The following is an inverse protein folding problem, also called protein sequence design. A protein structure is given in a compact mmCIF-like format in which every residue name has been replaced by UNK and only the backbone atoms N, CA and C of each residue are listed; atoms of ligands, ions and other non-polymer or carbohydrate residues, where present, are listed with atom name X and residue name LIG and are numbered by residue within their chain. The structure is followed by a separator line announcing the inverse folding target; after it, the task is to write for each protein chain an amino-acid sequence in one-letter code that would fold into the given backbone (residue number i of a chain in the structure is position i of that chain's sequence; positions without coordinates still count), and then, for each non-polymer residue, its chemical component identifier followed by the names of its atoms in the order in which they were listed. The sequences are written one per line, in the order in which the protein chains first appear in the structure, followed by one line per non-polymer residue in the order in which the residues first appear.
data_IF_612071481514
#
_entry.id   IF_612071481514
#
_cell.length_a   1.000
_cell.length_b   1.000
_cell.length_c   1.000
_cell.angle_alpha   90.00
_cell.angle_beta   90.00
_cell.angle_gamma   90.00
#
_symmetry.space_group_name_H-M   'P 1'
#
loop_
_entity.id
_entity.type
_entity.pdbx_description
1 polymer ?
#
# COMPACT_ATOMS: atom_id res chain seq x y z
N UNK A 1 -24.55 21.04 53.49
CA UNK A 1 -22.38 20.53 52.97
C UNK A 1 -22.61 19.83 51.19
N UNK A 2 -22.03 20.28 50.92
CA UNK A 2 -22.00 20.30 49.65
C UNK A 2 -20.24 19.35 49.14
N UNK A 3 -20.89 18.27 48.76
CA UNK A 3 -19.48 17.76 47.69
C UNK A 3 -19.23 18.47 46.87
N UNK A 4 -17.99 18.91 46.13
CA UNK A 4 -17.72 19.15 44.99
C UNK A 4 -16.51 17.91 44.46
N UNK A 5 -17.14 17.60 43.91
CA UNK A 5 -16.38 16.62 42.65
C UNK A 5 -15.50 17.39 42.22
N UNK A 6 -14.48 17.27 42.01
CA UNK A 6 -13.33 18.31 40.67
C UNK A 6 -13.30 17.10 40.31
N UNK A 7 -13.79 17.88 38.75
CA UNK A 7 -14.15 16.83 37.21
C UNK A 7 -12.44 17.04 36.89
N UNK A 8 -11.45 16.58 37.05
CA UNK A 8 -10.17 16.76 36.78
C UNK A 8 -10.33 17.33 35.14
N UNK A 9 -10.20 18.54 34.86
CA UNK A 9 -9.75 19.12 33.50
C UNK A 9 -8.68 18.58 32.87
N UNK A 10 -8.82 17.69 32.48
CA UNK A 10 -8.27 16.33 31.56
C UNK A 10 -7.87 17.01 30.05
N UNK A 11 -6.29 18.21 30.07
CA UNK A 11 -6.42 19.12 29.07
C UNK A 11 -6.44 18.63 27.79
N UNK A 12 -7.30 19.17 26.82
CA UNK A 12 -7.76 18.29 25.53
C UNK A 12 -6.19 18.13 25.40
N UNK A 13 -6.60 16.91 24.94
CA UNK A 13 -4.98 16.53 23.94
C UNK A 13 -4.66 17.07 23.36
N UNK A 14 -3.37 18.41 23.24
CA UNK A 14 -3.43 18.85 21.68
C UNK A 14 -2.90 17.78 20.50
N UNK A 15 -3.26 18.39 19.25
CA UNK A 15 -3.17 17.69 18.34
C UNK A 15 -1.70 16.97 17.69
N UNK A 16 -0.89 17.51 18.43
CA UNK A 16 0.51 17.39 18.77
C UNK A 16 0.93 15.74 19.10
N UNK A 17 0.08 15.52 20.04
CA UNK A 17 -0.04 13.96 20.48
C UNK A 17 -0.18 13.11 19.83
N UNK A 18 -0.67 13.38 18.45
CA UNK A 18 -1.40 11.98 17.65
C UNK A 18 -0.68 12.22 16.27
N UNK A 19 0.25 13.18 16.16
CA UNK A 19 0.69 12.94 14.80
C UNK A 19 2.32 13.11 14.87
N UNK A 20 3.21 12.76 13.66
CA UNK A 20 4.14 12.59 13.56
C UNK A 20 5.00 12.81 11.68
N UNK A 21 5.39 13.87 11.53
CA UNK A 21 6.20 13.69 10.97
C UNK A 21 7.18 14.75 10.14
N UNK A 22 7.37 15.55 9.29
CA UNK A 22 8.91 16.33 8.49
C UNK A 22 8.82 17.49 8.42
N UNK A 23 9.61 18.60 8.25
CA UNK A 23 9.65 19.36 7.79
C UNK A 23 10.96 19.35 7.03
N UNK A 24 10.92 20.21 5.35
CA UNK A 24 11.84 20.52 4.66
C UNK A 24 11.59 21.98 4.47
N UNK A 25 13.02 22.85 4.52
CA UNK A 25 13.52 24.01 4.09
C UNK A 25 14.02 23.80 2.44
N UNK A 26 13.21 24.19 1.49
CA UNK A 26 13.21 23.87 0.00
C UNK A 26 14.34 24.97 -0.59
N UNK A 27 15.11 26.28 0.35
CA UNK A 27 15.87 26.87 -0.36
C UNK A 27 16.91 26.85 0.21
N UNK A 28 17.22 25.63 0.68
CA UNK A 28 18.74 24.94 1.52
C UNK A 28 18.97 23.59 0.68
N UNK A 29 20.10 23.80 0.15
CA UNK A 29 20.67 22.45 -0.63
C UNK A 29 20.93 21.71 0.52
N UNK A 30 21.17 20.09 0.56
CA UNK A 30 21.28 18.89 1.30
C UNK A 30 20.46 19.24 2.41
N UNK A 31 19.16 19.71 2.43
CA UNK A 31 18.26 19.92 3.80
C UNK A 31 18.09 18.75 4.70
N UNK A 32 18.82 18.94 5.79
CA UNK A 32 18.00 17.76 6.90
C UNK A 32 16.86 17.84 7.06
N UNK A 33 16.06 16.72 7.46
CA UNK A 33 15.10 16.78 7.77
C UNK A 33 14.62 17.17 8.87
N UNK A 34 13.81 18.11 9.67
CA UNK A 34 13.47 18.37 10.81
C UNK A 34 12.26 17.42 11.06
N UNK A 35 12.47 16.36 12.32
CA UNK A 35 11.04 16.18 12.83
C UNK A 35 10.06 16.89 13.10
N UNK A 36 9.18 16.79 12.99
CA UNK A 36 7.82 17.21 14.10
C UNK A 36 6.81 16.36 14.28
N UNK A 37 6.03 16.65 15.10
CA UNK A 37 5.44 16.26 16.02
C UNK A 37 5.92 15.44 17.40
N UNK A 38 4.84 14.17 18.03
CA UNK A 38 5.24 13.46 18.84
C UNK A 38 6.85 12.98 18.51
N UNK A 39 7.67 12.50 19.97
CA UNK A 39 8.97 12.05 19.10
C UNK A 39 8.80 10.65 19.57
N UNK A 40 8.09 10.37 20.63
CA UNK A 40 7.84 8.44 20.69
C UNK A 40 6.93 8.29 19.53
N UNK A 41 6.43 9.14 18.50
CA UNK A 41 5.39 8.38 17.32
C UNK A 41 6.63 8.25 16.15
N UNK A 42 7.74 8.77 16.20
CA UNK A 42 9.29 8.72 15.44
C UNK A 42 9.91 7.71 15.80
N UNK A 43 9.51 6.85 16.64
CA UNK A 43 10.34 5.47 17.20
C UNK A 43 9.18 4.39 16.72
N UNK A 44 8.27 4.38 16.83
CA UNK A 44 7.04 3.59 17.10
C UNK A 44 6.86 3.38 15.60
N UNK A 45 6.73 4.55 15.03
CA UNK A 45 6.08 5.01 13.31
C UNK A 45 4.70 4.30 13.60
N UNK A 46 3.29 4.66 13.80
CA UNK A 46 2.36 3.67 14.44
C UNK A 46 1.40 3.15 12.87
N UNK A 47 1.63 3.87 11.67
CA UNK A 47 1.30 3.99 10.69
C UNK A 47 1.91 2.84 9.89
N UNK A 48 3.38 2.63 10.20
CA UNK A 48 4.31 1.74 9.17
C UNK A 48 4.44 0.73 9.70
N UNK A 49 4.27 0.48 11.37
CA UNK A 49 4.12 -0.64 11.90
C UNK A 49 3.14 -1.51 11.83
N UNK A 50 2.03 -1.12 11.63
CA UNK A 50 0.77 -1.99 10.93
C UNK A 50 0.34 -2.32 10.16
N UNK A 51 1.52 -1.57 8.97
CA UNK A 51 1.49 -2.32 7.17
C UNK A 51 1.75 -3.87 7.32
N UNK A 52 0.96 -4.40 6.88
CA UNK A 52 1.05 -6.16 6.92
C UNK A 52 1.39 -6.92 5.24
N UNK A 53 2.20 -7.86 5.64
CA UNK A 53 1.96 -8.79 3.94
C UNK A 53 0.87 -9.80 4.16
N UNK A 54 0.17 -9.83 3.08
CA UNK A 54 -1.28 -10.54 3.09
C UNK A 54 -1.44 -11.15 1.38
N UNK A 55 -2.58 -12.24 1.14
CA UNK A 55 -2.65 -12.79 -0.01
C UNK A 55 -4.39 -12.34 0.32
N UNK A 56 -4.49 -12.14 -1.24
CA UNK A 56 -5.82 -11.00 -1.24
C UNK A 56 -6.24 -11.62 -2.54
N UNK A 57 -7.92 -12.17 -2.36
CA UNK A 57 -8.24 -12.94 -3.75
C UNK A 57 -9.11 -11.82 -4.37
N UNK A 58 -9.56 -12.27 -5.65
CA UNK A 58 -9.85 -11.40 -6.64
C UNK A 58 -11.31 -10.49 -6.42
N UNK A 59 -11.97 -10.96 -5.11
CA UNK A 59 -12.63 -9.58 -4.58
C UNK A 59 -12.53 -8.84 -3.81
N UNK A 60 -11.03 -8.99 -3.51
CA UNK A 60 -10.53 -8.04 -2.56
C UNK A 60 -10.47 -8.37 -1.39
N UNK A 61 -10.62 -9.26 -0.81
CA UNK A 61 -10.83 -9.76 0.40
C UNK A 61 -9.42 -10.52 0.64
N UNK A 62 -9.02 -10.30 1.98
CA UNK A 62 -7.61 -10.72 2.44
C UNK A 62 -7.95 -12.15 3.06
N UNK A 63 -7.56 -13.21 2.42
CA UNK A 63 -7.50 -14.58 2.68
C UNK A 63 -6.45 -14.74 3.42
N UNK A 64 -5.33 -14.26 4.15
CA UNK A 64 -4.63 -14.96 5.04
C UNK A 64 -3.55 -13.23 5.14
N UNK A 65 -2.95 -13.27 6.18
CA UNK A 65 -2.00 -12.30 6.20
C UNK A 65 -0.55 -13.55 6.89
N UNK A 66 0.67 -12.89 6.13
CA UNK A 66 1.86 -13.68 6.04
C UNK A 66 2.53 -13.13 7.26
N UNK A 67 3.61 -13.76 7.89
CA UNK A 67 4.62 -14.10 8.47
C UNK A 67 5.22 -13.05 8.92
N UNK A 68 5.49 -11.68 10.06
CA UNK A 68 5.98 -10.52 9.51
C UNK A 68 7.85 -10.21 9.28
N UNK A 69 8.34 -11.69 9.22
CA UNK A 69 10.12 -11.78 9.02
C UNK A 69 9.68 -12.94 8.26
N UNK A 70 8.58 -13.58 7.50
CA UNK A 70 9.24 -15.09 6.28
C UNK A 70 7.80 -15.13 5.79
N UNK A 71 8.30 -14.84 4.87
CA UNK A 71 6.85 -14.68 3.88
C UNK A 71 6.33 -15.91 3.27
N UNK A 72 7.71 -16.81 3.10
CA UNK A 72 7.23 -17.82 3.03
C UNK A 72 6.03 -18.75 3.96
N UNK A 73 5.83 -17.89 5.44
CA UNK A 73 4.79 -18.82 6.14
C UNK A 73 3.69 -17.41 6.08
N UNK A 74 2.18 -17.89 6.81
CA UNK A 74 1.53 -17.36 7.09
C UNK A 74 1.80 -17.06 8.40
N UNK A 75 0.96 -16.10 9.02
CA UNK A 75 0.59 -15.62 10.17
C UNK A 75 0.58 -16.44 11.36
N UNK A 76 0.17 -18.05 11.01
CA UNK A 76 -0.13 -19.06 11.95
C UNK A 76 1.74 -19.91 11.87
N UNK A 77 1.82 -19.46 10.63
CA UNK A 77 3.26 -20.65 10.84
C UNK A 77 2.97 -21.70 9.57
N UNK A 78 2.10 -22.15 9.10
CA UNK A 78 2.09 -22.67 7.83
C UNK A 78 2.53 -21.97 6.62
N UNK A 79 2.71 -22.89 5.47
CA UNK A 79 3.29 -22.48 4.30
C UNK A 79 2.42 -21.84 3.67
N UNK A 80 2.62 -20.63 3.15
CA UNK A 80 2.07 -19.62 2.34
C UNK A 80 2.67 -20.03 0.93
N UNK A 81 1.02 -20.15 0.28
CA UNK A 81 1.34 -20.52 -0.90
C UNK A 81 1.40 -18.90 -1.93
N UNK A 82 2.22 -18.54 -2.09
CA UNK A 82 2.77 -17.31 -3.15
C UNK A 82 2.42 -17.49 -4.92
N UNK A 83 2.18 -18.44 -4.73
CA UNK A 83 1.97 -18.81 -6.58
C UNK A 83 0.61 -18.27 -7.33
N UNK A 84 -0.24 -17.43 -6.32
CA UNK A 84 -1.20 -16.95 -6.84
C UNK A 84 -2.78 -17.51 -7.29
N UNK A 85 -1.78 -19.28 -6.56
CA UNK A 85 -3.82 -19.62 -6.19
C UNK A 85 -4.46 -19.51 -5.37
N UNK A 86 -4.20 -19.61 -4.00
CA UNK A 86 -4.95 -18.97 -2.85
C UNK A 86 -5.31 -17.38 -3.19
N UNK A 87 -4.00 -16.88 -3.60
CA UNK A 87 -4.45 -15.15 -3.69
C UNK A 87 -3.37 -14.24 -3.76
N UNK A 88 -3.43 -13.08 -4.15
CA UNK A 88 -2.50 -12.09 -4.93
C UNK A 88 -1.42 -11.77 -3.81
N UNK A 89 -0.09 -11.84 -3.40
CA UNK A 89 0.79 -10.97 -2.65
C UNK A 89 0.75 -9.91 -2.36
N UNK A 90 0.21 -9.27 -1.53
CA UNK A 90 -0.04 -7.47 -1.72
C UNK A 90 1.21 -7.17 0.02
N UNK A 91 0.42 -5.65 0.16
CA UNK A 91 0.88 -5.09 1.31
C UNK A 91 -0.22 -4.22 1.61
N UNK A 92 -0.46 -4.56 2.75
CA UNK A 92 -1.63 -3.60 3.60
C UNK A 92 -1.26 -2.54 3.97
N UNK A 93 -1.70 -1.20 3.50
CA UNK A 93 -1.68 0.08 3.80
C UNK A 93 -2.90 0.70 4.77
N UNK A 94 -2.34 0.70 5.94
CA UNK A 94 -3.71 0.68 6.88
C UNK A 94 -4.56 2.52 6.80
N UNK A 95 -5.35 2.52 6.77
CA UNK A 95 -6.53 3.26 6.93
C UNK A 95 -5.54 4.39 7.62
N UNK A 96 -5.13 6.17 7.23
CA UNK A 96 -4.21 7.04 7.79
C UNK A 96 -4.54 8.49 7.60
N UNK A 97 -4.29 9.24 8.37
CA UNK A 97 -4.63 10.35 7.82
C UNK A 97 -3.19 11.94 7.76
N UNK A 98 -3.09 12.46 6.86
CA UNK A 98 -2.36 13.15 6.64
C UNK A 98 -2.67 14.59 6.56
N UNK A 99 -1.52 15.58 6.88
CA UNK A 99 -1.65 16.81 6.14
C UNK A 99 -0.83 17.40 5.56
N UNK A 100 -0.10 18.05 4.91
CA UNK A 100 0.65 18.54 3.93
C UNK A 100 0.76 20.05 3.94
N UNK A 101 1.46 21.05 4.27
CA UNK A 101 1.36 22.89 4.12
C UNK A 101 2.82 23.05 3.60
N UNK A 102 2.67 24.15 2.83
CA UNK A 102 3.76 24.78 2.31
C UNK A 102 3.96 26.46 2.59
N UNK A 103 4.77 26.64 3.17
CA UNK A 103 4.55 28.29 3.51
C UNK A 103 5.64 29.36 2.66
N UNK A 104 5.88 28.45 1.13
CA UNK A 104 6.41 28.59 0.59
C UNK A 104 8.35 28.70 0.83
N UNK A 105 8.30 28.37 1.93
CA UNK A 105 10.09 27.97 2.21
C UNK A 105 9.73 26.80 3.01
N UNK A 106 9.27 26.29 3.98
CA UNK A 106 8.83 24.89 4.39
C UNK A 106 7.87 24.60 3.37
N UNK A 107 8.10 23.24 3.29
CA UNK A 107 7.24 21.94 3.67
C UNK A 107 7.25 21.39 4.73
N UNK A 108 6.03 21.10 5.10
CA UNK A 108 5.05 20.13 6.34
C UNK A 108 4.79 18.87 5.94
N UNK A 109 4.90 17.92 6.19
CA UNK A 109 4.44 16.41 5.32
C UNK A 109 4.25 15.99 6.96
N UNK A 110 2.60 15.71 7.52
CA UNK A 110 2.83 15.23 9.12
C UNK A 110 1.27 13.52 8.84
N UNK A 111 1.66 12.93 9.21
CA UNK A 111 0.45 11.85 9.31
C UNK A 111 0.16 10.99 10.83
N UNK A 112 -1.22 10.72 10.78
CA UNK A 112 -1.66 10.58 12.07
C UNK A 112 -2.55 8.81 11.77
N UNK A 113 -3.07 8.65 12.74
CA UNK A 113 -3.75 6.97 13.01
C UNK A 113 -5.33 8.00 13.18
N UNK A 114 -5.40 8.92 13.41
CA UNK A 114 -6.39 9.72 14.27
C UNK A 114 -7.08 10.97 12.89
N UNK A 115 -8.30 10.96 13.03
CA UNK A 115 -8.79 12.34 12.20
C UNK A 115 -8.49 13.28 12.96
N UNK A 116 -7.47 14.21 13.35
CA UNK A 116 -7.20 15.93 13.18
C UNK A 116 -7.58 16.86 12.44
N UNK A 117 -7.57 18.17 12.85
CA UNK A 117 -8.55 19.20 12.32
C UNK A 117 -7.61 19.40 10.96
N UNK A 118 -7.89 19.73 9.62
CA UNK A 118 -6.92 19.79 8.57
C UNK A 118 -5.96 18.52 7.96
N UNK A 119 -6.20 17.65 8.60
CA UNK A 119 -5.98 16.36 8.14
C UNK A 119 -6.95 15.93 6.99
N UNK A 120 -6.22 14.98 6.03
CA UNK A 120 -7.33 14.22 5.20
C UNK A 120 -7.17 13.13 4.99
N UNK A 121 -7.80 12.01 4.80
CA UNK A 121 -8.28 10.55 4.95
C UNK A 121 -7.35 9.94 4.05
N UNK A 122 -6.48 9.26 3.77
CA UNK A 122 -6.08 7.75 3.04
C UNK A 122 -6.57 6.82 3.57
N UNK A 123 -7.42 6.60 2.67
CA UNK A 123 -8.24 5.56 3.07
C UNK A 123 -7.42 3.92 2.96
N UNK A 124 -7.30 2.58 3.54
CA UNK A 124 -6.47 1.58 3.43
C UNK A 124 -6.70 1.57 2.30
N UNK A 125 -5.78 0.69 1.77
CA UNK A 125 -4.96 0.00 0.35
C UNK A 125 -4.24 -1.11 0.43
N UNK A 126 -4.13 -1.55 -0.65
CA UNK A 126 -3.31 -2.52 -0.96
C UNK A 126 -2.04 -2.76 -2.12
N UNK A 127 -1.01 -2.46 -1.75
CA UNK A 127 0.39 -2.46 -3.06
C UNK A 127 0.54 -3.83 -3.14
N UNK A 128 0.65 -3.90 -4.38
CA UNK A 128 1.17 -5.19 -4.88
C UNK A 128 2.96 -5.42 -4.46
N UNK A 129 2.78 -6.40 -3.86
CA UNK A 129 4.66 -6.77 -2.88
C UNK A 129 5.26 -7.13 -4.19
N UNK A 130 5.00 -7.41 -5.12
CA UNK A 130 5.71 -7.78 -6.68
C UNK A 130 5.35 -6.63 -7.66
N UNK A 131 6.58 -6.59 -8.43
CA UNK A 131 5.88 -6.22 -10.13
C UNK A 131 5.26 -7.23 -10.58
N UNK A 132 4.44 -6.41 -11.28
CA UNK A 132 3.32 -7.39 -12.08
C UNK A 132 4.11 -8.45 -13.44
N UNK A 133 3.38 -9.87 -12.62
CA UNK A 133 3.71 -10.23 -14.41
C UNK A 133 1.60 -10.57 -14.87
N UNK A 134 1.71 -11.27 -15.99
CA UNK A 134 0.61 -11.44 -16.88
C UNK A 134 -0.12 -12.92 -16.55
N UNK A 135 -0.66 -13.39 -16.10
CA UNK A 135 -1.48 -14.32 -15.76
C UNK A 135 -2.43 -14.36 -17.05
N UNK A 136 -2.06 -15.75 -17.84
CA UNK A 136 -2.62 -15.91 -19.29
C UNK A 136 -3.09 -17.32 -19.29
N UNK A 137 -3.61 -17.72 -18.07
CA UNK A 137 -4.45 -19.15 -17.89
C UNK A 137 -5.79 -19.27 -18.84
N UNK A 138 -5.94 -17.74 -18.83
CA UNK A 138 -7.13 -17.41 -19.72
C UNK A 138 -6.85 -16.54 -20.81
N UNK A 139 -6.53 -16.66 -22.10
CA UNK A 139 -5.96 -16.09 -23.10
C UNK A 139 -7.00 -15.23 -23.49
N UNK A 140 -8.16 -15.37 -23.41
CA UNK A 140 -9.57 -14.02 -23.80
C UNK A 140 -9.44 -13.20 -22.44
N UNK A 141 -8.75 -13.53 -21.64
CA UNK A 141 -9.13 -12.04 -20.22
C UNK A 141 -7.64 -12.41 -19.39
N UNK A 142 -6.86 -12.30 -19.89
CA UNK A 142 -5.26 -12.34 -19.16
C UNK A 142 -5.67 -11.43 -17.85
N UNK A 143 -4.88 -11.50 -16.71
CA UNK A 143 -5.16 -10.57 -15.26
C UNK A 143 -3.37 -9.99 -15.19
N UNK A 144 -3.46 -9.26 -14.74
CA UNK A 144 -2.13 -8.62 -13.28
C UNK A 144 -2.07 -9.54 -12.25
N UNK A 145 -0.92 -10.00 -11.99
CA UNK A 145 -0.71 -11.19 -10.93
C UNK A 145 0.53 -10.46 -10.20
N UNK A 146 0.60 -10.35 -9.02
CA UNK A 146 2.03 -10.14 -7.53
C UNK A 146 1.83 -11.54 -7.18
N UNK A 147 2.79 -12.12 -8.07
CA UNK A 147 3.45 -13.44 -7.14
C UNK A 147 4.69 -13.45 -7.25
N UNK A 148 4.69 -14.73 -6.60
CA UNK A 148 6.21 -15.68 -7.14
C UNK A 148 5.90 -16.26 -8.40
N UNK A 149 6.26 -15.44 -9.31
CA UNK A 149 6.09 -15.98 -11.01
C UNK A 149 7.34 -17.46 -11.15
N UNK A 150 6.46 -18.63 -10.82
CA UNK A 150 6.99 -19.49 -10.92
C UNK A 150 6.72 -21.03 -11.63
N UNK A 151 4.67 -20.56 -12.68
CA UNK A 151 4.45 -21.52 -13.42
C UNK A 151 4.48 -20.57 -14.20
N UNK A 152 4.17 -21.91 -15.51
CA UNK A 152 4.09 -21.46 -17.07
C UNK A 152 3.15 -20.40 -18.04
N UNK A 153 2.21 -20.59 -16.39
CA UNK A 153 0.69 -19.41 -17.04
C UNK A 153 1.19 -18.01 -16.74
N UNK A 154 2.06 -17.82 -15.82
CA UNK A 154 2.41 -16.52 -15.72
C UNK A 154 3.59 -15.72 -16.93
N UNK A 155 3.06 -14.62 -17.48
CA UNK A 155 4.32 -14.32 -18.46
C UNK A 155 4.71 -12.89 -17.93
N UNK A 156 6.54 -13.35 -17.55
CA UNK A 156 7.04 -12.05 -17.65
C UNK A 156 7.73 -11.38 -18.88
N UNK A 157 8.76 -10.77 -18.71
CA UNK A 157 9.09 -10.56 -20.04
C UNK A 157 8.53 -9.36 -20.92
N UNK A 158 8.52 -9.81 -22.01
CA UNK A 158 8.13 -9.11 -23.34
C UNK A 158 6.60 -9.21 -23.62
N UNK A 159 5.93 -8.38 -23.30
CA UNK A 159 4.76 -8.90 -23.48
C UNK A 159 4.14 -8.19 -24.93
N UNK A 160 4.32 -7.34 -26.03
CA UNK A 160 4.23 -7.01 -27.27
C UNK A 160 3.21 -7.66 -28.17
N UNK A 161 2.96 -8.95 -28.14
CA UNK A 161 3.04 -9.67 -28.85
C UNK A 161 1.40 -10.39 -28.31
N UNK A 162 0.58 -10.65 -28.94
CA UNK A 162 -0.64 -12.24 -28.97
C UNK A 162 0.06 -13.00 -27.92
N UNK A 163 -0.88 -13.61 -27.41
CA UNK A 163 -0.57 -14.82 -26.47
C UNK A 163 -0.55 -16.03 -27.35
N UNK A 164 0.15 -16.63 -27.80
CA UNK A 164 0.90 -17.96 -28.23
C UNK A 164 1.30 -19.57 -27.51
N UNK A 165 1.23 -18.99 -26.74
CA UNK A 165 1.52 -20.22 -25.49
C UNK A 165 3.38 -20.59 -25.62
N UNK A 166 3.76 -19.72 -26.59
CA UNK A 166 5.43 -20.43 -26.41
C UNK A 166 6.29 -19.36 -25.48
N UNK A 167 5.09 -17.92 -24.71
CA UNK A 167 6.05 -17.11 -24.41
C UNK A 167 5.87 -17.78 -22.25
N UNK A 168 5.72 -18.75 -22.33
CA UNK A 168 5.51 -18.85 -20.74
C UNK A 168 6.20 -19.03 -20.03
N UNK A 169 8.11 -18.52 -20.57
CA UNK A 169 9.15 -19.23 -20.04
C UNK A 169 10.09 -18.07 -19.24
N UNK A 170 9.49 -17.06 -19.32
CA UNK A 170 10.40 -15.94 -18.32
C UNK A 170 9.69 -15.89 -17.16
N UNK A 171 9.79 -16.77 -16.21
CA UNK A 171 9.65 -17.09 -15.05
C UNK A 171 10.33 -15.73 -13.87
N UNK A 172 9.41 -15.23 -12.88
CA UNK A 172 10.47 -14.47 -12.40
C UNK A 172 11.01 -13.51 -12.34
N UNK A 173 10.52 -12.68 -13.83
CA UNK A 173 10.47 -11.20 -14.65
C UNK A 173 9.45 -10.74 -14.52
N UNK A 174 9.05 -9.42 -13.95
CA UNK A 174 8.06 -9.01 -14.65
C UNK A 174 7.52 -8.52 -15.76
N UNK A 175 6.45 -8.10 -16.07
CA UNK A 175 5.45 -7.93 -17.49
C UNK A 175 6.23 -6.41 -17.67
N UNK A 176 6.34 -6.37 -19.26
CA UNK A 176 7.29 -5.54 -19.61
C UNK A 176 6.64 -5.35 -21.02
N UNK A 177 6.64 -4.14 -22.09
CA UNK A 177 6.07 -3.86 -23.35
C UNK A 177 4.94 -4.43 -23.65
N UNK A 178 3.84 -3.37 -22.39
CA UNK A 178 2.94 -3.68 -22.01
C UNK A 178 2.14 -2.33 -22.10
N UNK A 179 1.27 -2.09 -23.12
CA UNK A 179 0.61 -0.44 -22.82
C UNK A 179 0.15 -0.22 -22.04
N UNK A 180 -0.07 0.71 -21.36
CA UNK A 180 -0.66 1.51 -20.34
C UNK A 180 -2.34 1.04 -20.85
N UNK A 181 -3.16 1.17 -21.57
CA UNK A 181 -4.32 0.41 -21.86
C UNK A 181 -4.47 -0.86 -21.22
N UNK A 182 -3.57 -2.07 -22.00
CA UNK A 182 -3.69 -3.30 -21.40
C UNK A 182 -3.43 -3.86 -19.88
N UNK A 183 -2.72 -2.89 -19.64
CA UNK A 183 -1.83 -2.75 -18.02
C UNK A 183 -3.41 -2.95 -17.24
N UNK A 184 -3.86 -1.62 -17.53
CA UNK A 184 -5.23 -0.81 -16.67
C UNK A 184 -6.02 -2.33 -16.75
N UNK A 185 -6.39 -2.77 -18.41
CA UNK A 185 -7.64 -3.88 -18.55
C UNK A 185 -7.10 -5.23 -17.41
N UNK A 186 -5.91 -5.60 -17.78
CA UNK A 186 -5.41 -7.02 -17.14
C UNK A 186 -5.68 -6.55 -15.62
N UNK A 187 -5.86 -5.42 -14.97
CA UNK A 187 -5.64 -4.94 -13.45
C UNK A 187 -7.31 -5.15 -13.08
N UNK A 188 -7.94 -4.65 -14.05
CA UNK A 188 -9.46 -5.08 -14.10
C UNK A 188 -10.46 -6.34 -14.59
N UNK A 189 -9.75 -6.71 -15.07
CA UNK A 189 -9.89 -8.33 -15.25
C UNK A 189 -10.03 -9.00 -14.01
N UNK A 190 -9.06 -8.87 -13.25
CA UNK A 190 -8.98 -9.38 -11.37
C UNK A 190 -10.42 -9.23 -11.26
N UNK A 191 -10.49 -7.93 -11.15
CA UNK A 191 -11.95 -7.70 -10.59
C UNK A 191 -12.15 -6.14 -10.72
N UNK A 192 -13.78 -6.02 -11.29
CA UNK A 192 -14.03 -4.66 -11.44
C UNK A 192 -14.29 -4.52 -10.05
N UNK A 193 -14.28 -2.77 -9.64
CA UNK A 193 -14.55 -2.25 -8.57
C UNK A 193 -15.84 -2.46 -7.48
N UNK A 194 -15.80 -3.77 -7.23
CA UNK A 194 -16.21 -3.67 -5.73
C UNK A 194 -16.00 -3.06 -4.83
N UNK A 195 -16.97 -2.86 -4.06
CA UNK A 195 -17.00 -2.20 -3.00
C UNK A 195 -16.78 -0.45 -2.36
N UNK A 196 -16.85 0.35 -2.84
CA UNK A 196 -16.56 1.76 -3.08
C UNK A 196 -15.95 2.30 -4.02
N UNK A 197 -15.81 1.88 -4.91
CA UNK A 197 -15.33 2.68 -6.27
C UNK A 197 -13.57 2.17 -6.59
N UNK A 198 -13.45 0.97 -5.56
CA UNK A 198 -11.72 0.87 -4.97
C UNK A 198 -11.85 -0.73 -5.41
N UNK A 199 -11.33 -0.72 -7.18
CA UNK A 199 -11.02 -2.48 -7.76
C UNK A 199 -9.86 -2.46 -8.25
N UNK A 200 -9.05 -3.17 -8.54
CA UNK A 200 -8.09 -3.74 -9.33
C UNK A 200 -7.49 -2.55 -10.12
N UNK A 201 -6.39 -2.10 -10.03
CA UNK A 201 -5.84 -1.12 -11.04
C UNK A 201 -4.49 -1.07 -10.75
N UNK A 202 -3.61 -0.80 -11.98
CA UNK A 202 -1.97 -0.49 -11.92
C UNK A 202 -1.78 0.68 -11.03
N UNK A 203 -0.88 1.19 -10.19
CA UNK A 203 -0.44 2.05 -9.13
C UNK A 203 -0.90 3.03 -9.97
N UNK A 204 -1.44 3.54 -9.13
CA UNK A 204 -2.40 5.24 -9.48
C UNK A 204 -1.13 6.30 -8.48
N UNK A 205 -1.51 7.38 -9.00
CA UNK A 205 -0.59 8.68 -8.65
C UNK A 205 -0.60 8.84 -7.07
N UNK A 206 -2.59 8.84 -7.26
CA UNK A 206 -2.44 9.23 -5.84
C UNK A 206 -2.52 8.07 -4.13
N UNK A 207 -1.94 6.34 -5.01
CA UNK A 207 -1.31 4.96 -4.16
C UNK A 207 0.08 5.86 -4.38
N UNK A 208 0.26 6.04 -5.00
CA UNK A 208 1.84 6.52 -5.25
C UNK A 208 2.53 7.56 -4.14
N UNK A 209 1.71 8.63 -4.21
CA UNK A 209 1.96 9.80 -3.20
C UNK A 209 1.37 8.99 -2.21
N UNK A 210 0.72 8.28 -1.82
CA UNK A 210 0.36 8.54 -0.43
C UNK A 210 1.42 7.04 0.13
N UNK A 211 2.16 6.53 -0.26
CA UNK A 211 3.56 5.82 -0.18
C UNK A 211 4.72 7.06 -0.04
N UNK A 212 4.38 7.86 -0.90
CA UNK A 212 5.56 8.86 -1.14
C UNK A 212 5.97 9.12 0.83
N UNK A 213 4.65 9.80 0.98
CA UNK A 213 4.47 10.67 1.96
C UNK A 213 4.79 9.19 3.51
N UNK A 214 5.15 8.48 3.50
CA UNK A 214 5.03 7.38 4.66
C UNK A 214 6.67 7.20 4.63
N UNK A 215 7.30 7.75 3.73
CA UNK A 215 8.56 7.25 3.74
C UNK A 215 9.41 8.50 3.73
#
# INVERSE_FOLDING_TARGET
MGIFIGIGNTKPAFPYDYYYGVQINVNVADTALTRVGRPELHVTLPVQSLMRRCLINDSGEVVTYLHPTDSTKTDTGATADLTGTTGQVMVEIPKHYRKFEFDGTIITALISLYNLPGFHEVPKMYISAYEATIDRTTSSTPKLASVVNKTANFRGGNNNSAWDGTYRSLLGLPATQTSLTNFRKYARNRGEAGLNGCGWNCNLYAAQVAMYWLY
#
